data_IF_051668193496
#
_entry.id   IF_051668193496
#
_cell.length_a   1.000
_cell.length_b   1.000
_cell.length_c   1.000
_cell.angle_alpha   90.00
_cell.angle_beta   90.00
_cell.angle_gamma   90.00
#
_symmetry.space_group_name_H-M   'P 1'
#
loop_
_entity.id
_entity.type
_entity.pdbx_description
1 polymer ?
#
# COMPACT_ATOMS: atom_id res chain seq x y z
N UNK A 1 4.79 11.95 -3.15
CA UNK A 1 5.43 12.60 -1.74
C UNK A 1 6.09 11.85 -1.31
N UNK A 2 7.05 12.24 -1.15
CA UNK A 2 8.56 11.38 -0.32
C UNK A 2 8.00 11.29 1.42
N UNK A 3 7.76 10.63 2.12
CA UNK A 3 7.27 10.10 3.50
C UNK A 3 8.11 10.16 4.98
N UNK A 4 8.20 11.01 5.27
CA UNK A 4 9.42 11.62 6.80
C UNK A 4 9.66 10.18 7.27
N UNK A 5 11.06 10.42 7.44
CA UNK A 5 11.35 9.45 8.42
C UNK A 5 10.78 9.22 9.86
N UNK A 6 11.02 10.44 10.43
CA UNK A 6 9.85 10.34 11.85
C UNK A 6 8.25 10.47 11.92
N UNK A 7 8.13 9.67 10.69
CA UNK A 7 6.44 9.39 10.39
C UNK A 7 6.00 8.72 11.10
N UNK A 8 5.29 8.65 12.18
CA UNK A 8 4.81 7.76 13.68
C UNK A 8 4.22 6.11 12.42
N UNK A 9 4.31 5.05 13.24
CA UNK A 9 3.66 3.98 12.81
C UNK A 9 2.08 4.03 12.76
N UNK A 10 1.16 3.76 11.53
CA UNK A 10 0.16 4.33 11.28
C UNK A 10 -0.05 5.15 10.37
N UNK A 11 0.89 6.19 10.07
CA UNK A 11 0.71 6.68 8.87
C UNK A 11 0.96 6.32 7.41
N UNK A 12 -0.72 7.24 6.85
CA UNK A 12 -0.84 6.46 5.56
C UNK A 12 0.17 7.15 4.40
N UNK A 13 0.63 6.21 3.68
CA UNK A 13 1.59 6.53 3.02
C UNK A 13 0.86 6.92 1.29
N UNK A 14 0.18 5.92 1.29
CA UNK A 14 -0.43 5.53 -0.08
C UNK A 14 -1.95 5.13 0.15
N UNK A 15 -3.05 5.56 -0.87
CA UNK A 15 -4.65 4.89 -0.42
C UNK A 15 -4.57 4.68 -2.18
N UNK A 16 -4.58 3.08 -2.10
CA UNK A 16 -5.05 2.42 -3.21
C UNK A 16 -6.86 2.65 -3.39
N UNK A 17 -6.62 3.02 -4.58
CA UNK A 17 -8.54 2.53 -4.37
C UNK A 17 -8.94 1.83 -5.71
N UNK A 18 -9.87 0.87 -5.28
CA UNK A 18 -9.92 -0.58 -5.84
C UNK A 18 -11.33 -0.39 -7.01
N UNK A 19 -11.54 0.03 -7.79
CA UNK A 19 -12.61 -0.07 -8.60
C UNK A 19 -13.15 -1.21 -9.21
N UNK A 20 -14.17 -2.36 -9.25
CA UNK A 20 -14.31 -3.39 -9.82
C UNK A 20 -15.60 -3.12 -10.62
N UNK A 21 -16.06 -2.61 -11.69
CA UNK A 21 -17.37 -2.58 -12.42
C UNK A 21 -18.36 -3.85 -12.51
N UNK A 22 -17.76 -4.59 -11.44
CA UNK A 22 -18.65 -5.64 -11.20
C UNK A 22 -19.43 -5.67 -10.48
N UNK A 23 -21.09 -5.54 -10.45
CA UNK A 23 -21.90 -5.68 -9.42
C UNK A 23 -21.41 -7.12 -8.45
N UNK A 24 -21.66 -7.00 -7.39
CA UNK A 24 -21.84 -8.19 -6.31
C UNK A 24 -20.59 -8.88 -5.70
N UNK A 25 -20.25 -10.13 -5.25
CA UNK A 25 -19.41 -10.71 -4.52
C UNK A 25 -18.21 -10.80 -5.32
N UNK A 26 -17.90 -10.21 -6.90
CA UNK A 26 -16.84 -10.28 -7.54
C UNK A 26 -16.44 -8.80 -7.56
N UNK A 27 -17.27 -7.73 -7.01
CA UNK A 27 -16.80 -6.58 -6.39
C UNK A 27 -15.64 -6.70 -5.20
N UNK A 28 -15.87 -7.59 -4.68
CA UNK A 28 -14.42 -8.23 -4.01
C UNK A 28 -13.25 -8.22 -4.32
N UNK A 29 -12.20 -7.04 -4.71
CA UNK A 29 -11.14 -7.46 -4.53
C UNK A 29 -10.19 -7.45 -3.90
N UNK A 30 -9.20 -8.69 -3.35
CA UNK A 30 -8.18 -8.79 -2.22
C UNK A 30 -7.21 -8.47 -2.78
N UNK A 31 -6.15 -7.18 -2.04
CA UNK A 31 -5.32 -7.02 -1.89
C UNK A 31 -4.30 -7.23 -1.29
N UNK A 32 -2.92 -7.39 -1.32
CA UNK A 32 -2.36 -8.24 -0.36
C UNK A 32 -0.29 -7.41 -0.19
N UNK A 33 -0.01 -6.77 0.09
CA UNK A 33 1.67 -6.61 0.26
C UNK A 33 2.23 -7.67 0.16
N UNK A 34 3.16 -7.44 -1.04
CA UNK A 34 4.46 -7.87 -1.19
C UNK A 34 5.59 -7.81 -1.19
N UNK A 35 6.56 -8.16 -0.46
CA UNK A 35 7.89 -7.19 -0.14
C UNK A 35 8.25 -6.97 1.28
N UNK A 36 9.87 -6.68 1.64
CA UNK A 36 10.42 -6.92 2.79
C UNK A 36 10.29 -5.01 2.70
N UNK A 37 9.25 -4.51 3.79
CA UNK A 37 9.30 -2.94 4.14
C UNK A 37 8.40 -2.92 5.46
N UNK A 38 8.56 -2.06 6.14
CA UNK A 38 7.63 -1.69 7.47
C UNK A 38 6.52 -1.08 6.75
N UNK A 39 5.93 -1.72 6.20
CA UNK A 39 4.61 -1.40 5.34
C UNK A 39 3.49 -2.18 5.74
N UNK A 40 2.00 -1.40 5.86
CA UNK A 40 0.65 -2.58 6.24
C UNK A 40 0.02 -2.24 5.64
N UNK A 41 -0.85 -3.19 4.81
CA UNK A 41 -2.36 -2.83 4.31
C UNK A 41 -3.13 -2.77 4.90
N UNK A 42 -4.14 -1.78 4.84
CA UNK A 42 -5.32 -1.67 5.70
C UNK A 42 -6.60 -1.54 4.91
N UNK A 43 -7.39 -2.27 4.86
CA UNK A 43 -8.55 -2.12 3.80
C UNK A 43 -9.76 -1.43 4.51
N UNK A 44 -10.41 -0.25 4.04
CA UNK A 44 -11.21 0.61 4.23
C UNK A 44 -12.46 -0.56 4.39
N UNK A 45 -12.61 0.21 5.66
CA UNK A 45 -14.92 -0.55 6.15
C UNK A 45 -15.30 -0.36 4.83
N UNK A 46 -15.82 0.81 4.16
CA UNK A 46 -16.80 0.97 3.45
C UNK A 46 -16.31 0.10 2.11
N UNK A 47 -15.51 -0.70 1.75
CA UNK A 47 -15.19 -1.85 0.79
C UNK A 47 -14.60 -0.75 -0.48
N UNK A 48 -13.96 -1.31 -1.14
CA UNK A 48 -13.14 -0.49 -2.21
C UNK A 48 -12.39 0.49 -2.42
N UNK A 49 -11.40 0.11 -1.35
CA UNK A 49 -10.17 1.26 -0.44
C UNK A 49 -9.01 0.42 -0.01
N UNK A 50 -7.95 0.74 0.08
CA UNK A 50 -6.89 0.27 0.88
C UNK A 50 -6.01 1.44 1.08
N UNK A 51 -5.70 1.24 2.57
CA UNK A 51 -4.64 2.40 2.74
C UNK A 51 -3.20 1.73 3.26
N UNK A 52 -2.48 1.79 2.54
CA UNK A 52 -0.91 1.73 3.08
C UNK A 52 -0.55 2.47 3.77
N UNK A 53 -0.35 2.06 5.02
CA UNK A 53 0.37 2.62 5.92
C UNK A 53 2.10 2.23 6.75
N UNK A 54 2.85 2.76 7.28
CA UNK A 54 3.64 2.52 7.62
C UNK A 54 3.46 1.35 8.97
N UNK A 55 4.04 0.50 9.12
CA UNK A 55 4.12 -0.93 10.38
C UNK A 55 5.12 -0.29 11.27
N UNK A 56 5.97 0.08 10.97
CA UNK A 56 7.10 0.49 11.87
C UNK A 56 7.81 1.76 11.43
N UNK A 57 9.00 2.12 12.32
CA UNK A 57 9.21 4.02 11.94
C UNK A 57 9.89 3.55 10.38
N UNK A 58 10.53 4.10 9.56
CA UNK A 58 10.63 4.46 8.59
C UNK A 58 12.37 5.09 8.68
N UNK A 59 13.39 4.20 8.08
CA UNK A 59 14.85 4.54 9.17
C UNK A 59 15.71 5.09 7.26
N UNK A 60 15.76 6.02 7.38
CA UNK A 60 16.51 6.52 5.95
C UNK A 60 17.69 6.09 6.19
N UNK A 61 18.70 6.19 6.80
CA UNK A 61 19.78 5.49 7.21
C UNK A 61 19.78 3.89 6.84
N UNK A 62 19.03 2.99 7.10
CA UNK A 62 18.40 2.17 6.96
C UNK A 62 18.21 1.49 5.13
N UNK A 63 17.36 2.26 5.31
CA UNK A 63 16.98 2.83 3.01
C UNK A 63 16.05 3.84 3.38
N UNK A 64 17.00 4.34 2.44
CA UNK A 64 16.23 5.77 1.85
C UNK A 64 14.84 5.77 0.67
N UNK A 65 15.42 4.26 -0.29
CA UNK A 65 13.77 3.64 -0.41
C UNK A 65 13.33 2.19 0.26
N UNK A 66 12.15 2.34 -0.74
CA UNK A 66 11.17 0.88 -0.21
C UNK A 66 10.65 0.48 -1.25
N UNK A 67 10.85 -0.45 -1.64
CA UNK A 67 9.87 -1.09 -2.91
C UNK A 67 9.00 -2.41 -2.31
N UNK A 68 7.67 -1.81 -2.02
CA UNK A 68 6.33 -3.19 -1.61
C UNK A 68 5.72 -2.97 -3.35
N UNK A 69 5.68 -4.59 -3.16
CA UNK A 69 4.93 -4.92 -4.29
C UNK A 69 3.19 -5.06 -3.89
N UNK A 70 2.21 -4.21 -3.99
CA UNK A 70 0.67 -4.69 -4.16
C UNK A 70 -0.26 -5.35 -4.86
N UNK A 71 -0.33 -6.68 -4.70
CA UNK A 71 -1.48 -7.51 -5.51
C UNK A 71 -2.50 -7.59 -5.45
N UNK A 72 -3.37 -7.08 -6.09
CA UNK A 72 -4.75 -7.00 -5.96
C UNK A 72 -5.47 -8.26 -6.89
N UNK A 73 -6.15 -9.31 -6.92
CA UNK A 73 -7.24 -10.82 -7.01
C UNK A 73 -8.66 -10.16 -7.02
N UNK A 74 -9.15 -10.14 -8.05
CA UNK A 74 -10.56 -10.55 -8.17
C UNK A 74 -11.26 -11.54 -7.66
N UNK A 75 -12.55 -11.96 -7.53
CA UNK A 75 -12.75 -13.24 -7.30
C UNK A 75 -13.61 -13.71 -8.95
N UNK A 76 -13.13 -13.13 -9.88
CA UNK A 76 -14.11 -13.49 -11.03
C UNK A 76 -13.41 -15.04 -11.72
N UNK A 77 -14.57 -15.31 -12.44
CA UNK A 77 -14.17 -16.71 -13.14
C UNK A 77 -13.74 -16.37 -14.52
N UNK A 78 -13.23 -16.06 -15.38
CA UNK A 78 -11.41 -16.56 -15.10
C UNK A 78 -10.68 -15.26 -13.86
N UNK A 79 -10.22 -15.72 -12.89
CA UNK A 79 -10.00 -14.93 -12.04
C UNK A 79 -8.80 -13.52 -12.62
N UNK A 80 -8.71 -12.61 -12.51
CA UNK A 80 -7.68 -11.58 -13.00
C UNK A 80 -6.53 -10.95 -11.74
N UNK A 81 -5.53 -10.52 -12.00
CA UNK A 81 -4.58 -10.61 -11.22
C UNK A 81 -4.33 -8.98 -11.13
N UNK A 82 -4.22 -8.27 -10.99
CA UNK A 82 -3.19 -6.80 -10.99
C UNK A 82 -2.02 -6.70 -10.21
N UNK A 83 -0.96 -6.08 -10.72
CA UNK A 83 0.33 -5.98 -9.22
C UNK A 83 0.99 -4.60 -9.87
N UNK A 84 0.81 -3.77 -9.00
CA UNK A 84 1.42 -2.77 -8.69
C UNK A 84 2.29 -2.37 -7.37
N UNK A 85 3.71 -1.79 -8.09
CA UNK A 85 5.05 -1.64 -7.72
C UNK A 85 4.76 -0.33 -7.09
N UNK A 86 4.75 0.08 -5.50
CA UNK A 86 5.12 1.32 -5.21
C UNK A 86 6.31 1.43 -4.63
N UNK A 87 7.43 2.42 -4.74
CA UNK A 87 8.52 3.63 -4.72
C UNK A 87 7.93 4.18 -3.42
N UNK A 88 8.15 3.85 -2.04
CA UNK A 88 7.94 4.27 -0.70
C UNK A 88 9.45 5.39 -0.92
N UNK A 89 9.81 6.71 -0.93
CA UNK A 89 10.97 7.17 -1.29
C UNK A 89 10.73 8.21 0.16
N UNK A 90 11.76 7.69 1.51
CA UNK A 90 11.80 8.48 2.55
C UNK A 90 12.62 9.68 2.31
N UNK A 91 11.63 10.81 2.72
CA UNK A 91 12.41 11.97 2.57
C UNK A 91 12.91 12.06 4.38
N UNK A 92 14.27 12.64 4.48
CA UNK A 92 14.69 13.51 5.47
C UNK A 92 14.22 13.93 5.63
N UNK A 93 13.95 14.62 7.71
CA UNK A 93 13.19 15.07 7.95
C UNK A 93 13.56 16.56 7.93
N UNK A 94 15.16 16.59 7.73
CA UNK A 94 15.99 17.97 7.87
C UNK A 94 16.70 18.31 6.46
N UNK A 95 15.95 17.75 5.37
CA UNK A 95 16.44 18.77 4.05
C UNK A 95 15.27 19.71 3.45
N UNK A 96 15.34 20.91 3.96
CA UNK A 96 14.64 22.23 3.20
C UNK A 96 15.45 22.23 1.97
#
# INVERSE_FOLDING_TARGET
SPVPEDAPSGTVVALLNVNDPDSGENGQVRCELSGEAPLSLVASPSGGSYKVVTSSALDREQASEHRVTVVARDRGSPSLSSSATLALEVSDVNDN
#
